data_IF_747845593535
#
_entry.id   IF_747845593535
#
_cell.length_a   1.000
_cell.length_b   1.000
_cell.length_c   1.000
_cell.angle_alpha   90.00
_cell.angle_beta   90.00
_cell.angle_gamma   90.00
#
_symmetry.space_group_name_H-M   'P 1'
#
loop_
_entity.id
_entity.type
_entity.pdbx_description
1 polymer ?
#
# COMPACT_ATOMS: atom_id res chain seq x y z
N UNK A 1 29.22 -23.58 -55.73
CA UNK A 1 29.95 -22.86 -55.48
C UNK A 1 29.82 -21.66 -55.00
N UNK A 2 29.51 -21.18 -53.11
CA UNK A 2 30.59 -20.27 -52.36
C UNK A 2 30.54 -19.06 -52.88
N UNK A 3 29.99 -18.41 -52.01
CA UNK A 3 30.50 -16.62 -51.91
C UNK A 3 29.56 -15.63 -51.65
N UNK A 4 28.99 -15.80 -50.35
CA UNK A 4 29.28 -14.99 -49.30
C UNK A 4 28.48 -13.28 -49.63
N UNK A 5 27.91 -13.13 -48.13
CA UNK A 5 27.64 -11.50 -48.40
C UNK A 5 28.51 -10.51 -47.26
N UNK A 6 28.15 -9.86 -47.58
CA UNK A 6 27.82 -8.56 -46.46
C UNK A 6 27.59 -7.43 -46.74
N UNK A 7 26.74 -6.75 -46.13
CA UNK A 7 26.22 -6.00 -44.44
C UNK A 7 27.11 -4.26 -44.54
N UNK A 8 26.63 -3.80 -44.08
CA UNK A 8 26.90 -2.17 -43.56
C UNK A 8 27.09 -1.27 -44.29
N UNK A 9 26.57 0.28 -44.60
CA UNK A 9 26.77 1.30 -43.54
C UNK A 9 25.20 2.52 -43.57
N UNK A 10 24.40 2.38 -42.52
CA UNK A 10 24.62 3.39 -41.67
C UNK A 10 25.19 4.83 -42.17
N UNK A 11 24.47 5.84 -42.44
CA UNK A 11 24.41 7.82 -42.29
C UNK A 11 23.63 7.78 -43.05
N UNK A 12 22.54 8.76 -41.95
CA UNK A 12 22.17 10.09 -42.09
C UNK A 12 20.88 10.39 -41.26
N UNK A 13 20.27 10.72 -40.18
CA UNK A 13 21.53 11.49 -39.50
C UNK A 13 20.99 13.13 -39.71
N UNK A 14 20.12 13.26 -39.24
CA UNK A 14 19.70 15.04 -38.34
C UNK A 14 18.71 15.60 -39.65
N UNK A 15 17.67 16.32 -39.46
CA UNK A 15 17.45 17.56 -39.26
C UNK A 15 16.46 17.80 -38.59
N UNK A 16 16.15 18.28 -36.96
CA UNK A 16 16.53 20.17 -36.61
C UNK A 16 15.45 20.37 -37.09
N UNK A 17 15.17 21.45 -36.08
CA UNK A 17 14.33 22.28 -35.65
C UNK A 17 13.13 23.32 -36.13
N UNK A 18 12.04 23.51 -35.03
CA UNK A 18 10.93 24.66 -34.83
C UNK A 18 10.67 24.82 -35.65
N UNK A 19 8.75 24.33 -35.33
CA UNK A 19 8.03 25.66 -34.58
C UNK A 19 7.33 24.96 -33.54
N UNK A 20 7.32 25.60 -32.37
CA UNK A 20 6.80 26.72 -31.84
C UNK A 20 5.51 26.81 -31.66
N UNK A 21 4.87 27.01 -29.86
CA UNK A 21 4.03 28.05 -29.93
C UNK A 21 2.56 27.63 -30.16
N UNK A 22 1.81 26.49 -28.97
CA UNK A 22 0.92 26.85 -27.91
C UNK A 22 0.85 27.15 -26.28
N UNK A 23 0.52 28.31 -26.41
CA UNK A 23 0.88 28.75 -24.61
C UNK A 23 -0.10 28.54 -23.78
N UNK A 24 -0.23 28.55 -22.23
CA UNK A 24 -1.02 28.43 -21.50
C UNK A 24 -1.24 27.40 -20.52
N UNK A 25 -0.75 26.88 -19.95
CA UNK A 25 -0.26 27.41 -18.40
C UNK A 25 -1.59 26.43 -17.25
N UNK A 26 -1.65 25.77 -16.61
CA UNK A 26 -1.99 25.46 -15.42
C UNK A 26 -1.80 23.69 -14.94
N UNK A 27 -1.08 23.40 -14.39
CA UNK A 27 -0.40 22.44 -13.18
C UNK A 27 1.10 22.07 -12.74
N UNK A 28 1.33 23.08 -11.83
CA UNK A 28 2.47 23.63 -11.32
C UNK A 28 1.80 23.69 -10.62
N UNK A 29 0.64 23.09 -9.20
CA UNK A 29 0.79 23.15 -8.04
C UNK A 29 -0.10 21.64 -7.42
N UNK A 30 0.84 20.81 -7.75
CA UNK A 30 0.35 19.40 -6.91
C UNK A 30 1.51 18.60 -6.58
N UNK A 31 2.90 18.82 -6.70
CA UNK A 31 3.94 18.04 -6.54
C UNK A 31 4.46 18.26 -5.04
N UNK A 32 4.20 18.80 -4.08
CA UNK A 32 4.40 18.93 -2.73
C UNK A 32 3.65 18.54 -1.91
N UNK A 33 2.75 17.98 -1.89
CA UNK A 33 1.71 17.47 -0.87
C UNK A 33 2.24 15.95 -0.53
N UNK A 34 2.93 15.16 -1.25
CA UNK A 34 3.20 13.60 -0.59
C UNK A 34 4.43 13.24 -0.25
N UNK A 35 4.63 14.46 1.11
CA UNK A 35 5.69 13.98 1.55
C UNK A 35 5.28 14.45 2.96
N UNK A 36 4.51 14.09 3.90
CA UNK A 36 4.69 14.55 5.41
C UNK A 36 4.83 13.39 5.64
N UNK A 37 6.31 13.47 6.36
CA UNK A 37 7.22 12.03 7.12
C UNK A 37 6.15 12.00 8.45
N UNK A 38 5.96 10.87 8.86
CA UNK A 38 4.92 11.03 10.51
C UNK A 38 6.44 9.75 10.99
N UNK A 39 7.37 10.76 11.40
CA UNK A 39 7.96 10.62 12.60
C UNK A 39 7.16 9.67 13.87
N UNK A 40 7.69 8.74 14.18
CA UNK A 40 6.73 7.77 15.31
C UNK A 40 7.07 7.96 16.84
N UNK A 41 7.71 9.33 16.74
CA UNK A 41 8.20 10.34 18.32
C UNK A 41 6.90 10.40 19.18
N UNK A 42 5.69 11.34 18.39
CA UNK A 42 4.35 12.03 18.24
C UNK A 42 3.72 11.23 19.09
N UNK A 43 3.13 9.80 18.78
CA UNK A 43 2.09 8.87 19.78
C UNK A 43 2.39 9.07 21.30
N UNK A 44 3.40 9.02 21.71
CA UNK A 44 3.68 8.54 23.03
C UNK A 44 3.75 9.70 24.29
N UNK A 45 3.17 11.12 24.17
CA UNK A 45 2.85 12.31 24.98
C UNK A 45 1.50 12.11 25.28
N UNK A 46 0.62 11.39 24.62
CA UNK A 46 -0.85 11.66 25.41
C UNK A 46 -1.05 10.39 26.52
N UNK A 47 0.31 9.72 27.10
CA UNK A 47 -0.75 8.71 28.37
C UNK A 47 0.30 9.11 29.28
N UNK A 48 0.46 10.43 30.12
CA UNK A 48 0.91 10.34 31.20
C UNK A 48 0.20 11.82 31.78
N UNK A 49 -0.93 11.38 32.82
CA UNK A 49 -0.98 11.94 33.66
C UNK A 49 -2.50 11.51 34.47
N UNK A 50 -1.99 11.13 35.56
CA UNK A 50 -2.81 11.26 37.10
C UNK A 50 -4.52 10.47 37.46
N UNK A 51 -3.95 9.40 38.47
CA UNK A 51 -4.53 9.86 39.51
C UNK A 51 -5.29 8.26 39.96
N UNK A 52 -5.02 7.05 40.67
CA UNK A 52 -5.13 5.94 41.11
C UNK A 52 -6.15 6.39 42.17
N UNK A 53 -7.15 6.05 42.37
CA UNK A 53 -8.13 5.72 43.33
C UNK A 53 -8.01 4.29 43.45
N UNK A 54 -7.56 3.56 44.94
CA UNK A 54 -7.61 2.19 44.84
C UNK A 54 -8.64 1.59 45.54
N UNK A 55 -8.76 0.30 44.29
CA UNK A 55 -10.12 -0.37 44.04
C UNK A 55 -9.96 -1.50 44.86
N UNK A 56 -10.51 -1.67 46.30
CA UNK A 56 -11.13 -3.22 47.03
C UNK A 56 -11.22 -4.46 45.58
N UNK A 57 -10.80 -5.35 46.35
CA UNK A 57 -11.35 -6.80 45.70
C UNK A 57 -13.31 -6.52 46.20
N UNK A 58 -13.51 -6.62 45.17
CA UNK A 58 -14.99 -6.86 45.13
C UNK A 58 -15.09 -7.82 43.51
N UNK A 59 -15.08 -8.97 43.93
CA UNK A 59 -15.30 -10.26 42.78
C UNK A 59 -16.30 -9.42 41.36
N UNK A 60 -15.51 -8.95 40.23
CA UNK A 60 -16.25 -8.86 39.40
C UNK A 60 -17.56 -10.02 38.94
N UNK A 61 -18.73 -9.77 38.15
CA UNK A 61 -19.36 -11.29 37.67
C UNK A 61 -18.46 -11.91 37.11
N UNK A 62 -18.08 -13.08 36.58
CA UNK A 62 -17.56 -13.51 35.78
C UNK A 62 -18.13 -13.00 34.20
N UNK A 63 -17.20 -12.43 33.54
CA UNK A 63 -17.22 -11.91 32.38
C UNK A 63 -17.35 -13.20 31.29
N UNK A 64 -18.45 -13.45 31.18
CA UNK A 64 -18.78 -14.86 30.54
C UNK A 64 -17.85 -14.09 28.93
N UNK A 65 -16.38 -14.73 29.40
CA UNK A 65 -15.75 -14.84 27.77
C UNK A 65 -16.55 -15.43 26.19
N UNK A 66 -16.53 -14.46 25.60
CA UNK A 66 -17.52 -14.97 24.24
C UNK A 66 -17.03 -16.50 23.93
N UNK A 67 -17.17 -16.72 24.05
CA UNK A 67 -17.39 -18.33 23.24
C UNK A 67 -16.82 -18.29 22.08
N UNK A 68 -15.49 -19.27 22.00
CA UNK A 68 -14.93 -18.92 20.54
C UNK A 68 -15.92 -19.17 19.51
N UNK A 69 -16.97 -19.65 19.12
CA UNK A 69 -17.54 -20.26 18.38
C UNK A 69 -18.46 -18.58 17.50
N UNK A 70 -18.01 -17.45 18.26
CA UNK A 70 -18.63 -16.26 17.94
C UNK A 70 -17.94 -14.99 17.32
N UNK A 71 -16.62 -15.74 17.25
CA UNK A 71 -15.45 -14.72 16.04
C UNK A 71 -15.89 -14.93 14.98
N UNK A 72 -16.13 -13.81 14.22
CA UNK A 72 -15.84 -13.63 12.57
C UNK A 72 -14.66 -14.27 12.08
N UNK A 73 -15.81 -15.42 11.24
CA UNK A 73 -13.95 -16.40 10.10
C UNK A 73 -13.25 -15.41 9.59
N UNK A 74 -12.41 -15.80 10.04
CA UNK A 74 -11.00 -15.11 8.76
C UNK A 74 -11.05 -14.62 7.49
N UNK A 75 -12.11 -14.94 6.67
CA UNK A 75 -12.52 -14.74 5.52
C UNK A 75 -13.57 -13.60 5.83
N UNK A 76 -14.33 -13.46 6.52
CA UNK A 76 -15.04 -12.45 6.97
C UNK A 76 -14.42 -11.06 7.96
N UNK A 77 -13.43 -11.04 8.05
CA UNK A 77 -12.52 -10.39 8.54
C UNK A 77 -11.35 -9.35 7.12
N UNK A 78 -10.93 -10.35 6.74
CA UNK A 78 -10.00 -9.74 5.34
C UNK A 78 -10.73 -9.16 4.59
N UNK A 79 -12.56 -9.61 4.31
CA UNK A 79 -13.51 -9.25 2.98
C UNK A 79 -13.82 -7.76 3.50
N UNK A 80 -14.09 -7.73 4.87
CA UNK A 80 -14.24 -6.27 6.03
C UNK A 80 -12.95 -5.64 5.60
N UNK A 81 -12.46 -5.91 5.84
CA UNK A 81 -10.74 -4.93 5.37
C UNK A 81 -10.60 -4.46 4.21
N UNK A 82 -10.55 -5.19 3.54
CA UNK A 82 -10.71 -5.32 1.83
C UNK A 82 -11.41 -3.80 1.57
N UNK A 83 -12.72 -3.78 1.64
CA UNK A 83 -13.09 -2.85 1.76
C UNK A 83 -12.82 -1.78 1.91
N UNK A 84 -12.71 -1.42 3.41
CA UNK A 84 -11.88 -0.06 3.76
C UNK A 84 -10.36 0.36 2.86
N UNK A 85 -9.87 -0.77 2.34
CA UNK A 85 -8.98 -0.67 1.28
C UNK A 85 -9.06 0.39 -0.09
N UNK A 86 -10.38 -0.54 -0.64
CA UNK A 86 -10.77 -0.09 -1.35
C UNK A 86 -11.41 1.21 -1.68
N UNK A 87 -10.11 2.44 -1.57
CA UNK A 87 -11.45 3.84 -1.19
C UNK A 87 -10.75 4.86 -2.12
N UNK A 88 -10.04 4.42 -3.43
CA UNK A 88 -9.32 5.53 -4.58
C UNK A 88 -10.70 6.43 -4.71
N UNK A 89 -11.77 6.63 -4.96
CA UNK A 89 -12.84 7.25 -5.83
C UNK A 89 -13.38 7.90 -4.35
N UNK A 90 -13.74 7.72 -3.06
CA UNK A 90 -13.86 8.34 -1.61
C UNK A 90 -12.90 9.16 -1.23
N UNK A 91 -11.15 8.46 -1.18
CA UNK A 91 -10.08 9.91 -0.86
C UNK A 91 -10.16 10.76 -2.04
N UNK A 92 -10.26 10.43 -3.18
CA UNK A 92 -10.72 11.49 -4.54
C UNK A 92 -11.13 12.85 -4.29
N UNK A 93 -12.57 12.13 -3.44
CA UNK A 93 -13.77 12.69 -3.29
C UNK A 93 -13.30 13.60 -2.15
N UNK A 94 -12.93 13.06 -0.78
CA UNK A 94 -12.55 13.59 0.27
C UNK A 94 -11.48 14.91 -0.15
N UNK A 95 -10.15 14.52 -0.93
CA UNK A 95 -9.46 15.67 -1.24
C UNK A 95 -9.85 16.32 -1.94
N UNK A 96 -11.06 16.64 -2.76
CA UNK A 96 -11.96 17.92 -3.38
C UNK A 96 -12.29 18.51 -2.76
N UNK A 97 -12.54 17.52 -2.15
CA UNK A 97 -13.81 18.48 -0.31
C UNK A 97 -12.45 19.34 0.00
N UNK A 98 -11.65 18.99 0.85
CA UNK A 98 -10.54 19.56 1.53
C UNK A 98 -9.00 19.17 1.09
N UNK A 99 -8.59 19.86 0.17
CA UNK A 99 -7.47 19.27 0.10
C UNK A 99 -6.05 19.67 0.78
N UNK A 100 -6.39 20.00 1.66
CA UNK A 100 -5.25 20.72 2.99
C UNK A 100 -5.09 19.43 3.96
N UNK A 101 -6.16 18.72 4.58
CA UNK A 101 -6.25 17.98 5.11
C UNK A 101 -6.12 16.30 4.81
N UNK A 102 -5.09 15.10 5.23
CA UNK A 102 -5.41 13.84 4.92
C UNK A 102 -6.95 13.42 5.39
N UNK A 103 -7.39 12.66 3.96
CA UNK A 103 -8.41 12.04 3.80
C UNK A 103 -8.89 11.24 5.10
N UNK A 104 -9.73 11.30 5.46
CA UNK A 104 -10.44 10.01 6.56
C UNK A 104 -10.17 8.78 5.88
N UNK A 105 -10.44 8.19 4.47
CA UNK A 105 -10.39 7.35 3.83
C UNK A 105 -9.16 6.53 3.70
N UNK A 106 -7.74 7.29 3.52
CA UNK A 106 -6.60 7.47 3.58
C UNK A 106 -5.80 6.81 5.19
N UNK A 107 -6.40 7.13 6.13
CA UNK A 107 -6.23 6.97 7.43
C UNK A 107 -7.26 5.56 7.98
N UNK A 108 -8.37 5.18 7.07
CA UNK A 108 -9.11 4.20 7.70
C UNK A 108 -8.04 2.99 6.70
N UNK A 109 -8.01 2.96 5.81
CA UNK A 109 -7.11 2.18 4.83
C UNK A 109 -5.81 1.73 5.48
N UNK A 110 -5.17 2.84 5.67
CA UNK A 110 -3.76 3.09 6.85
C UNK A 110 -3.89 1.59 7.82
N UNK A 111 -4.71 1.93 8.49
CA UNK A 111 -5.15 1.06 9.70
C UNK A 111 -5.47 0.05 9.26
N UNK A 112 -6.70 -0.31 8.42
CA UNK A 112 -6.87 -2.04 7.76
C UNK A 112 -5.80 -2.81 7.27
N UNK A 113 -4.58 -2.04 6.47
CA UNK A 113 -3.47 -2.99 6.28
C UNK A 113 -2.23 -3.48 7.82
N UNK A 114 -2.40 -2.46 8.35
CA UNK A 114 -1.57 -2.44 9.65
C UNK A 114 -2.15 -3.46 10.46
N UNK A 115 -4.15 -3.60 10.62
CA UNK A 115 -4.44 -4.75 11.33
C UNK A 115 -4.20 -5.98 10.51
N UNK A 116 -4.33 -6.04 9.09
CA UNK A 116 -4.06 -7.23 8.40
C UNK A 116 -2.30 -7.94 8.46
N UNK A 117 -1.24 -7.16 8.66
CA UNK A 117 -0.25 -6.93 8.99
C UNK A 117 -0.11 -7.51 10.15
N UNK A 118 -0.34 -7.62 11.19
CA UNK A 118 -0.62 -7.88 12.63
C UNK A 118 -1.56 -9.18 12.90
N UNK A 119 -2.65 -9.65 11.86
CA UNK A 119 -3.56 -10.70 12.05
C UNK A 119 -2.35 -12.20 10.97
N UNK A 120 -1.24 -11.77 10.17
CA UNK A 120 -0.18 -12.36 9.17
C UNK A 120 0.64 -12.84 10.51
N UNK A 121 1.30 -11.83 11.16
CA UNK A 121 2.18 -12.31 12.28
C UNK A 121 1.24 -13.39 12.91
N UNK A 122 0.69 -13.12 13.68
CA UNK A 122 -0.42 -13.96 14.84
C UNK A 122 -0.76 -15.17 14.08
N UNK A 123 -1.52 -15.81 12.95
CA UNK A 123 -2.00 -16.50 12.39
C UNK A 123 -1.11 -17.08 11.36
N UNK A 124 0.58 -17.80 11.65
CA UNK A 124 0.56 -18.31 10.48
C UNK A 124 -0.51 -19.66 9.58
N UNK A 125 -0.87 -20.30 10.54
CA UNK A 125 -1.58 -21.50 9.73
C UNK A 125 -2.97 -20.57 8.78
N UNK A 126 -3.12 -19.56 8.56
CA UNK A 126 -3.84 -18.94 7.65
C UNK A 126 -3.53 -18.31 6.27
N UNK A 127 -1.74 -18.99 6.13
CA UNK A 127 -1.06 -18.69 5.20
C UNK A 127 -1.51 -18.60 3.59
N UNK A 128 -2.58 -19.95 3.31
CA UNK A 128 -3.12 -19.48 1.93
C UNK A 128 -4.39 -18.51 2.21
N UNK A 129 -4.89 -17.76 3.14
CA UNK A 129 -6.05 -17.25 3.08
C UNK A 129 -5.36 -15.58 2.64
N UNK A 130 -4.45 -15.29 4.01
CA UNK A 130 -3.68 -14.06 3.76
C UNK A 130 -2.72 -13.80 2.09
N UNK A 131 -2.36 -14.69 2.02
CA UNK A 131 -1.62 -14.85 0.29
C UNK A 131 -2.51 -14.53 -0.40
N UNK A 132 -3.64 -14.95 -0.65
CA UNK A 132 -4.55 -14.50 -1.67
C UNK A 132 -5.64 -13.04 -1.32
N UNK A 133 -5.73 -13.02 -0.39
CA UNK A 133 -5.76 -11.33 0.34
C UNK A 133 -4.80 -10.06 -0.63
N UNK A 134 -3.16 -10.77 -0.15
CA UNK A 134 -2.33 -9.98 -0.21
C UNK A 134 -2.74 -10.01 -2.29
N UNK A 135 -2.40 -10.83 -3.09
CA UNK A 135 -2.66 -11.21 -4.22
C UNK A 135 -3.75 -10.13 -4.69
N UNK A 136 -4.74 -10.46 -4.32
CA UNK A 136 -5.98 -9.51 -4.57
C UNK A 136 -5.70 -8.33 -4.50
N UNK A 137 -5.50 -7.44 -3.08
CA UNK A 137 -5.33 -6.44 -2.81
C UNK A 137 -4.29 -5.32 -3.90
N UNK A 138 -3.25 -6.34 -4.27
CA UNK A 138 -2.02 -5.83 -5.28
C UNK A 138 -2.20 -5.26 -6.63
N UNK A 139 -3.41 -6.63 -7.23
CA UNK A 139 -4.09 -5.84 -8.42
C UNK A 139 -4.93 -5.19 -8.58
N UNK A 140 -6.18 -5.27 -7.56
CA UNK A 140 -7.17 -4.30 -7.21
C UNK A 140 -6.91 -2.85 -7.89
N UNK A 141 -7.63 -2.27 -9.13
CA UNK A 141 -7.97 -1.06 -9.51
C UNK A 141 -8.50 -0.42 -8.70
N UNK A 142 -9.34 -0.38 -7.76
CA UNK A 142 -10.11 0.31 -6.69
C UNK A 142 -9.16 0.33 -5.32
N UNK A 143 -8.33 0.01 -5.08
CA UNK A 143 -7.15 -0.34 -4.01
C UNK A 143 -6.32 1.13 -4.30
N UNK A 144 -5.91 1.93 -3.46
CA UNK A 144 -4.73 2.97 -2.84
C UNK A 144 -3.71 2.20 -4.04
N UNK A 145 -2.64 3.18 -4.80
CA UNK A 145 -1.34 2.48 -5.12
C UNK A 145 -0.89 2.43 -4.41
N UNK A 146 -0.88 3.01 -2.97
CA UNK A 146 0.39 3.06 -2.39
C UNK A 146 -0.13 1.61 -1.41
N UNK A 147 -1.55 1.41 -0.96
CA UNK A 147 -1.93 -0.07 -0.54
C UNK A 147 -1.46 -0.82 -1.48
N UNK A 148 -1.77 -0.91 -2.94
CA UNK A 148 -1.38 -1.90 -3.98
C UNK A 148 0.15 -2.56 -3.98
N UNK A 149 1.02 -1.15 -3.65
CA UNK A 149 2.57 -1.57 -3.44
C UNK A 149 2.68 -2.26 -1.81
N UNK A 150 2.20 -1.59 -0.83
CA UNK A 150 2.43 -2.77 0.01
C UNK A 150 1.98 -4.04 0.03
N UNK A 151 1.08 -4.38 -0.30
CA UNK A 151 0.49 -5.60 -0.51
C UNK A 151 1.29 -6.64 -1.33
N UNK A 152 1.39 -5.82 -2.45
CA UNK A 152 2.25 -6.37 -3.42
C UNK A 152 3.87 -6.96 -1.79
N UNK A 153 4.22 -5.83 -1.49
CA UNK A 153 5.78 -6.18 -0.74
C UNK A 153 5.10 -7.31 0.12
N UNK A 154 4.28 -7.67 0.92
CA UNK A 154 4.16 -8.30 1.99
C UNK A 154 4.00 -10.05 0.95
N UNK A 155 3.41 -9.87 0.08
CA UNK A 155 3.00 -11.13 -1.32
C UNK A 155 4.48 -11.45 -1.48
N UNK A 156 5.50 -10.54 -1.78
CA UNK A 156 6.80 -11.14 -2.51
C UNK A 156 8.07 -11.53 -1.09
N UNK A 157 8.04 -11.00 0.32
CA UNK A 157 8.22 -11.21 1.63
C UNK A 157 7.83 -12.94 1.95
N UNK A 158 6.38 -12.95 1.77
CA UNK A 158 6.11 -14.30 2.33
C UNK A 158 6.32 -15.22 1.56
N UNK A 159 6.32 -15.16 0.12
CA UNK A 159 6.49 -15.97 -0.71
C UNK A 159 7.85 -16.45 -1.16
N UNK A 160 8.74 -15.27 -0.37
CA UNK A 160 10.45 -15.65 -0.49
C UNK A 160 10.70 -15.02 -2.33
N UNK A 161 9.74 -14.83 -3.29
CA UNK A 161 10.14 -14.16 -4.52
C UNK A 161 11.09 -13.25 -4.59
N UNK A 162 12.12 -14.26 -5.61
CA UNK A 162 13.61 -13.50 -5.98
C UNK A 162 13.36 -13.58 -7.52
N UNK A 163 14.70 -13.24 -7.98
CA UNK A 163 14.90 -12.97 -9.48
C UNK A 163 13.83 -13.32 -10.37
N UNK A 164 13.62 -14.25 -10.85
CA UNK A 164 12.88 -14.55 -12.42
C UNK A 164 11.35 -14.49 -11.53
N UNK A 165 10.94 -15.03 -10.65
CA UNK A 165 9.70 -14.89 -10.11
C UNK A 165 9.35 -13.96 -10.04
N UNK A 166 10.09 -12.44 -9.04
CA UNK A 166 10.19 -11.64 -8.74
C UNK A 166 9.47 -10.63 -10.06
N UNK A 167 10.61 -10.88 -10.86
CA UNK A 167 10.66 -10.07 -12.69
C UNK A 167 8.61 -10.52 -12.85
N UNK A 168 8.28 -11.56 -13.16
CA UNK A 168 7.43 -11.57 -13.65
C UNK A 168 6.09 -11.35 -13.09
N UNK A 169 5.98 -11.38 -11.11
CA UNK A 169 4.97 -10.79 -10.90
C UNK A 169 5.00 -9.06 -10.87
N UNK A 170 6.06 -8.54 -10.95
CA UNK A 170 6.58 -7.54 -11.52
C UNK A 170 6.00 -6.66 -12.61
N UNK A 171 6.13 -7.59 -13.90
CA UNK A 171 5.78 -7.56 -15.39
C UNK A 171 4.27 -7.40 -15.19
N UNK A 172 3.51 -7.83 -14.62
CA UNK A 172 2.33 -7.60 -14.35
C UNK A 172 1.68 -6.25 -13.67
N UNK A 173 2.42 -5.67 -12.99
CA UNK A 173 1.91 -4.40 -12.14
C UNK A 173 2.13 -3.46 -13.29
N UNK A 174 1.18 -1.85 -13.01
CA UNK A 174 1.25 -0.94 -13.19
C UNK A 174 2.44 -0.32 -12.45
N UNK A 175 2.85 0.71 -13.54
CA UNK A 175 4.42 1.57 -13.33
C UNK A 175 4.92 2.34 -11.86
N UNK A 176 2.88 3.05 -11.40
CA UNK A 176 3.20 3.85 -9.99
C UNK A 176 3.27 2.67 -9.10
N UNK A 177 2.58 1.44 -9.29
CA UNK A 177 2.93 0.16 -8.30
C UNK A 177 3.91 0.00 -7.93
N UNK A 178 4.83 -0.23 -9.08
CA UNK A 178 6.16 -0.53 -9.24
C UNK A 178 7.13 0.44 -8.20
N UNK A 179 6.92 1.89 -9.05
CA UNK A 179 7.63 2.81 -7.98
C UNK A 179 7.87 3.19 -6.91
N UNK A 180 6.34 2.79 -6.41
CA UNK A 180 5.76 2.58 -4.35
C UNK A 180 6.83 1.40 -3.92
N UNK A 181 6.38 0.10 -4.72
CA UNK A 181 7.73 -0.97 -4.14
C UNK A 181 8.41 -0.96 -3.78
N UNK A 182 9.47 -0.27 -5.15
CA UNK A 182 10.71 -0.24 -4.93
C UNK A 182 11.26 1.15 -3.92
N UNK A 183 10.33 1.92 -3.37
CA UNK A 183 10.33 2.66 -2.42
C UNK A 183 10.37 2.26 -1.01
N UNK A 184 9.44 1.21 -1.15
CA UNK A 184 9.76 0.78 0.48
C UNK A 184 10.89 -0.68 0.51
N UNK A 185 11.08 -0.75 -0.45
CA UNK A 185 12.75 -1.83 -0.69
C UNK A 185 13.77 -0.98 0.18
N UNK A 186 13.85 0.20 -0.04
CA UNK A 186 15.18 0.84 0.04
C UNK A 186 14.85 0.92 1.97
N UNK A 187 15.90 0.83 3.08
CA UNK A 187 15.98 0.93 4.26
C UNK A 187 16.02 2.40 4.46
N UNK A 188 14.90 3.13 5.23
CA UNK A 188 15.16 4.52 5.22
C UNK A 188 16.01 4.30 6.70
N UNK A 189 17.00 4.98 6.31
CA UNK A 189 18.14 5.04 6.98
C UNK A 189 18.14 5.97 8.32
#
# INVERSE_FOLDING_TARGET
MKKTLPLLVILSGISVLSIFYFKSSHSVALKDAQSVEFSAAELNERHKSKDLPKLVDRKAPEAETPKADNLPKLEEILAAQHKKIQTVELAREEIRRNPHESPPSLIEAASALSFISSLDEREPGSKVKIDAFYKECSHDGKTLTIARAFCLKKLVERQALQGDELAQVMNGMPDAVKNHYKKMEIPLF
#
